data_IF_611328989871
#
_entry.id   IF_611328989871
#
_cell.length_a   1.000
_cell.length_b   1.000
_cell.length_c   1.000
_cell.angle_alpha   90.00
_cell.angle_beta   90.00
_cell.angle_gamma   90.00
#
_symmetry.space_group_name_H-M   'P 1'
#
loop_
_entity.id
_entity.type
_entity.pdbx_description
1 polymer ?
#
# COMPACT_ATOMS: atom_id res chain seq x y z
N UNK A 1 -21.34 -1.07 -3.25
CA UNK A 1 -20.03 -0.95 -2.99
C UNK A 1 -20.15 -0.53 -1.60
N UNK A 2 -18.93 -1.16 -0.93
CA UNK A 2 -18.40 -1.04 0.23
C UNK A 2 -17.92 0.37 0.53
N UNK A 3 -18.83 1.47 1.33
CA UNK A 3 -17.82 2.70 1.47
C UNK A 3 -17.13 2.80 2.53
N UNK A 4 -15.51 2.48 2.06
CA UNK A 4 -14.41 2.04 3.02
C UNK A 4 -13.85 2.98 4.34
N UNK A 5 -14.37 4.26 3.92
CA UNK A 5 -14.33 5.67 4.71
C UNK A 5 -15.34 5.86 6.03
N UNK A 6 -16.10 5.28 5.41
CA UNK A 6 -17.67 4.93 6.24
C UNK A 6 -17.42 4.25 7.13
N UNK A 7 -16.92 3.56 6.99
CA UNK A 7 -16.34 2.20 8.01
C UNK A 7 -16.08 2.98 9.34
N UNK A 8 -16.49 2.23 10.57
CA UNK A 8 -15.80 2.50 11.96
C UNK A 8 -14.68 1.44 11.96
N UNK A 9 -13.34 2.25 13.11
CA UNK A 9 -12.37 0.92 13.10
C UNK A 9 -13.12 -0.34 13.59
N UNK A 10 -13.79 -0.21 14.63
CA UNK A 10 -14.64 -1.55 14.61
C UNK A 10 -14.87 -2.65 13.39
N UNK A 11 -15.76 -1.74 12.56
CA UNK A 11 -16.02 -2.38 11.45
C UNK A 11 -15.14 -2.58 10.48
N UNK A 12 -14.06 -1.73 10.02
CA UNK A 12 -12.70 -2.16 9.43
C UNK A 12 -12.15 -3.69 10.13
N UNK A 13 -11.98 -3.49 11.26
CA UNK A 13 -11.04 -4.48 12.07
C UNK A 13 -12.37 -5.86 11.49
N UNK A 14 -13.34 -5.54 12.03
CA UNK A 14 -14.81 -6.87 11.42
C UNK A 14 -14.26 -7.20 9.91
N UNK A 15 -14.32 -6.34 9.04
CA UNK A 15 -13.87 -6.87 7.61
C UNK A 15 -13.07 -7.71 7.34
N UNK A 16 -11.49 -6.83 7.65
CA UNK A 16 -10.38 -7.34 7.26
C UNK A 16 -10.25 -8.86 8.15
N UNK A 17 -10.83 -9.12 9.25
CA UNK A 17 -10.89 -10.49 9.85
C UNK A 17 -11.58 -11.35 8.92
N UNK A 18 -12.74 -11.28 8.51
CA UNK A 18 -13.27 -12.08 7.36
C UNK A 18 -12.90 -12.19 6.36
N UNK A 19 -11.76 -11.62 6.13
CA UNK A 19 -11.07 -11.81 5.03
C UNK A 19 -10.05 -12.66 4.80
N UNK A 20 -9.84 -12.90 6.33
CA UNK A 20 -8.53 -14.01 6.81
C UNK A 20 -7.15 -12.78 7.07
N UNK A 21 -7.36 -11.38 7.43
CA UNK A 21 -6.42 -10.84 7.78
C UNK A 21 -6.44 -10.39 9.20
N UNK A 22 -5.95 -10.90 10.55
CA UNK A 22 -5.59 -10.13 11.74
C UNK A 22 -4.46 -8.38 11.71
N UNK A 23 -5.46 -7.58 11.76
CA UNK A 23 -5.25 -6.48 11.41
C UNK A 23 -4.94 -6.00 13.10
N UNK A 24 -3.48 -5.37 13.86
CA UNK A 24 -3.19 -5.00 15.01
C UNK A 24 -3.84 -3.47 15.50
N UNK A 25 -3.67 -2.43 16.38
CA UNK A 25 -4.65 -1.57 16.86
C UNK A 25 -4.68 -0.88 15.35
N UNK A 26 -5.94 -0.59 15.70
CA UNK A 26 -6.42 0.64 14.74
C UNK A 26 -6.29 1.96 14.67
N UNK A 27 -5.13 2.43 14.35
CA UNK A 27 -4.78 4.36 14.89
C UNK A 27 -4.90 4.96 13.93
N UNK A 28 -5.23 6.05 14.03
CA UNK A 28 -4.87 7.10 13.07
C UNK A 28 -4.21 6.71 11.78
N UNK A 29 -3.04 6.96 12.34
CA UNK A 29 -1.90 6.65 10.99
C UNK A 29 -1.75 5.80 10.37
N UNK A 30 -2.69 4.66 10.31
CA UNK A 30 -2.64 3.00 10.02
C UNK A 30 -3.82 2.78 9.59
N UNK A 31 -4.82 3.29 9.90
CA UNK A 31 -6.65 3.47 9.16
C UNK A 31 -6.63 3.53 7.79
N UNK A 32 -5.76 4.58 7.07
CA UNK A 32 -5.62 4.64 6.06
C UNK A 32 -4.81 3.51 4.81
N UNK A 33 -3.89 2.43 5.88
CA UNK A 33 -3.62 1.57 5.51
C UNK A 33 -4.68 0.39 5.02
N UNK A 34 -5.14 0.06 6.37
CA UNK A 34 -6.28 -0.78 6.38
C UNK A 34 -7.67 -0.59 5.57
N UNK A 35 -7.77 0.26 5.32
CA UNK A 35 -8.78 0.71 4.08
C UNK A 35 -8.03 0.37 3.27
N UNK A 36 -7.05 1.16 2.55
CA UNK A 36 -6.53 0.53 1.23
C UNK A 36 -6.16 -1.35 1.07
N UNK A 37 -6.11 -1.72 2.16
CA UNK A 37 -6.11 -3.42 2.44
C UNK A 37 -7.34 -3.94 2.07
N UNK A 38 -8.27 -3.25 2.97
CA UNK A 38 -10.00 -3.94 2.89
C UNK A 38 -10.53 -3.60 1.10
N UNK A 39 -10.13 -2.61 0.42
CA UNK A 39 -9.94 -2.44 -0.90
C UNK A 39 -9.88 -3.75 -2.05
N UNK A 40 -8.53 -3.80 -1.53
CA UNK A 40 -7.60 -4.65 -2.58
C UNK A 40 -8.02 -6.03 -2.21
N UNK A 41 -8.36 -6.29 -1.13
CA UNK A 41 -8.60 -7.72 -1.05
C UNK A 41 -10.07 -7.91 -1.40
N UNK A 42 -10.87 -6.54 -1.41
CA UNK A 42 -12.35 -7.37 -1.89
C UNK A 42 -12.06 -6.83 -3.70
N UNK A 43 -11.25 -6.15 -3.68
CA UNK A 43 -11.03 -6.22 -5.69
C UNK A 43 -10.44 -7.36 -6.05
N UNK A 44 -9.42 -8.00 -5.61
CA UNK A 44 -8.70 -9.50 -5.48
C UNK A 44 -8.32 -10.01 -4.45
N UNK A 45 -8.76 -11.25 -4.42
CA UNK A 45 -7.83 -12.28 -3.32
C UNK A 45 -7.41 -13.19 -4.33
N UNK A 46 -5.83 -12.83 -4.28
CA UNK A 46 -4.54 -12.92 -3.44
C UNK A 46 -4.06 -11.79 -3.00
N UNK A 47 -3.67 -11.00 -1.44
CA UNK A 47 -2.99 -10.07 -1.70
C UNK A 47 -1.70 -10.79 -1.46
N UNK A 48 -0.63 -10.69 -2.03
CA UNK A 48 1.16 -10.72 -1.59
C UNK A 48 1.21 -9.01 -1.13
N UNK A 49 1.81 -9.06 0.12
CA UNK A 49 2.12 -7.75 0.86
C UNK A 49 2.62 -6.96 -0.30
N UNK A 50 2.67 -5.49 -0.35
CA UNK A 50 3.34 -4.75 -1.00
C UNK A 50 4.39 -4.60 -0.59
N UNK A 51 5.73 -5.37 -0.83
CA UNK A 51 7.03 -4.79 -0.26
C UNK A 51 6.75 -3.60 -0.53
N UNK A 52 7.21 -2.78 0.55
CA UNK A 52 6.93 -0.95 -0.08
C UNK A 52 8.59 -1.12 -0.31
N UNK A 53 8.99 -1.36 -2.12
CA UNK A 53 10.19 -0.74 -2.74
C UNK A 53 10.15 0.62 -2.34
N UNK A 54 11.14 0.81 -1.41
CA UNK A 54 11.82 2.50 -0.83
C UNK A 54 11.34 3.19 -2.35
N UNK A 55 10.82 4.45 -2.48
CA UNK A 55 11.65 5.38 -3.54
C UNK A 55 13.34 5.49 -3.65
N UNK A 56 13.25 4.28 -4.72
CA UNK A 56 15.00 4.75 -4.88
C UNK A 56 14.55 5.96 -5.81
N UNK A 57 15.71 6.98 -5.57
CA UNK A 57 15.16 8.08 -6.34
C UNK A 57 15.45 8.13 -7.74
N UNK A 58 15.24 8.33 -8.77
CA UNK A 58 15.42 8.68 -9.97
C UNK A 58 16.65 9.71 -9.60
N UNK A 59 17.45 9.40 -9.44
CA UNK A 59 18.79 10.51 -9.48
C UNK A 59 19.39 10.17 -10.85
N UNK A 60 18.86 11.00 -12.15
CA UNK A 60 18.72 12.19 -12.12
C UNK A 60 20.20 12.54 -13.07
N UNK A 61 20.26 13.36 -14.06
CA UNK A 61 20.90 13.72 -15.27
C UNK A 61 21.84 12.88 -16.44
N UNK A 62 21.22 12.61 -17.25
CA UNK A 62 22.40 13.11 -18.27
C UNK A 62 23.36 14.13 -17.68
N UNK A 63 24.86 13.20 -18.69
CA UNK A 63 25.83 14.11 -19.32
C UNK A 63 26.29 13.30 -20.22
N UNK A 64 26.36 13.84 -21.45
CA UNK A 64 26.74 13.11 -22.48
C UNK A 64 28.17 13.34 -22.78
N UNK A 65 29.00 13.28 -23.40
CA UNK A 65 30.56 13.36 -24.12
C UNK A 65 31.46 13.80 -23.01
N UNK A 66 32.50 12.66 -23.29
CA UNK A 66 33.75 13.68 -23.93
C UNK A 66 34.83 12.24 -24.77
N UNK A 67 35.43 13.07 -25.75
CA UNK A 67 36.03 11.93 -26.62
C UNK A 67 37.38 11.20 -25.76
N UNK A 68 38.10 10.14 -26.75
CA UNK A 68 39.37 9.85 -26.49
C UNK A 68 40.08 9.02 -27.92
N UNK A 69 40.49 9.41 -28.63
CA UNK A 69 41.10 8.47 -29.55
C UNK A 69 42.54 8.44 -28.87
N UNK A 70 42.50 6.50 -29.46
CA UNK A 70 43.85 5.54 -29.35
C UNK A 70 43.78 4.79 -30.26
#
# INVERSE_FOLDING_TARGET
MVDVKCLSDYELHKHLMKLGFTPGPILPSTRKTYEKKLVQLLASPPWKPPVMKRPTRPHGSEDSDDSEET
#
